data_IF_686947008174
#
_entry.id   IF_686947008174
#
_cell.length_a   1.000
_cell.length_b   1.000
_cell.length_c   1.000
_cell.angle_alpha   90.00
_cell.angle_beta   90.00
_cell.angle_gamma   90.00
#
_symmetry.space_group_name_H-M   'P 1'
#
loop_
_entity.id
_entity.type
_entity.pdbx_description
1 polymer ?
#
# COMPACT_ATOMS: atom_id res chain seq x y z
N UNK A 1 2.20 34.00 -42.93
CA UNK A 1 2.29 32.64 -42.47
C UNK A 1 3.21 31.80 -41.96
N UNK A 2 4.55 31.33 -41.86
CA UNK A 2 5.63 30.76 -41.09
C UNK A 2 5.19 30.91 -39.63
N UNK A 3 4.77 31.78 -38.94
CA UNK A 3 4.33 31.80 -37.38
C UNK A 3 3.01 31.32 -37.05
N UNK A 4 2.04 30.72 -38.27
CA UNK A 4 0.30 30.64 -38.22
C UNK A 4 0.88 28.97 -38.26
N UNK A 5 1.80 28.41 -39.36
CA UNK A 5 2.02 27.11 -39.51
C UNK A 5 2.83 26.80 -37.99
N UNK A 6 3.74 27.82 -37.45
CA UNK A 6 4.44 26.72 -36.08
C UNK A 6 3.05 26.62 -34.89
N UNK A 7 2.52 27.94 -34.89
CA UNK A 7 1.43 27.46 -33.70
C UNK A 7 0.44 26.48 -33.96
N UNK A 8 -0.21 25.87 -35.21
CA UNK A 8 -1.19 24.59 -35.98
C UNK A 8 0.36 23.49 -35.52
N UNK A 9 1.07 23.44 -35.45
CA UNK A 9 2.22 22.25 -35.12
C UNK A 9 2.30 22.03 -34.02
N UNK A 10 2.29 22.91 -33.08
CA UNK A 10 2.72 22.69 -31.82
C UNK A 10 1.41 22.49 -30.81
N UNK A 11 0.14 22.99 -31.41
CA UNK A 11 -0.88 22.36 -31.02
C UNK A 11 -1.25 20.90 -31.21
N UNK A 12 -0.76 20.64 -32.62
CA UNK A 12 -0.93 19.03 -33.18
C UNK A 12 0.13 18.23 -32.22
N UNK A 13 0.72 18.31 -31.90
CA UNK A 13 2.05 17.59 -30.89
C UNK A 13 1.71 17.69 -29.42
N UNK A 14 0.55 18.78 -29.15
CA UNK A 14 0.19 18.91 -27.41
C UNK A 14 -1.22 17.95 -27.96
N UNK A 15 -2.29 18.03 -28.71
CA UNK A 15 -2.98 16.86 -28.98
C UNK A 15 -2.72 15.91 -28.85
N UNK A 16 -1.48 15.22 -29.96
CA UNK A 16 -1.28 13.83 -29.63
C UNK A 16 -0.71 13.25 -28.18
N UNK A 17 -0.17 14.12 -27.75
CA UNK A 17 0.64 13.35 -26.73
C UNK A 17 -0.87 13.40 -25.47
N UNK A 18 -1.78 14.51 -25.13
CA UNK A 18 -2.73 14.23 -24.52
C UNK A 18 -3.93 12.88 -24.71
N UNK A 19 -3.53 12.62 -25.83
CA UNK A 19 -4.89 11.44 -26.57
C UNK A 19 -3.57 10.05 -26.04
N UNK A 20 -1.90 10.49 -26.16
CA UNK A 20 -1.25 9.30 -25.71
C UNK A 20 -1.23 8.67 -24.53
N UNK A 21 -1.56 9.93 -23.67
CA UNK A 21 -1.67 9.40 -21.60
C UNK A 21 -2.61 8.98 -22.07
N UNK A 22 -4.13 9.00 -22.17
CA UNK A 22 -4.84 8.85 -21.92
C UNK A 22 -5.09 7.85 -22.84
N UNK A 23 -4.94 7.13 -23.87
CA UNK A 23 -4.40 5.76 -24.22
C UNK A 23 -3.59 4.75 -22.73
N UNK A 24 -2.89 5.57 -22.42
CA UNK A 24 -1.90 4.41 -21.60
C UNK A 24 -2.24 3.99 -20.29
N UNK A 25 -3.10 5.71 -19.98
CA UNK A 25 -3.92 5.82 -18.21
C UNK A 25 -5.42 4.42 -18.79
N UNK A 26 -5.83 4.47 -19.45
CA UNK A 26 -7.21 3.54 -20.22
C UNK A 26 -6.20 2.08 -20.09
N UNK A 27 -5.43 1.63 -20.90
CA UNK A 27 -4.26 0.53 -20.56
C UNK A 27 -4.04 0.00 -19.15
N UNK A 28 -4.01 0.68 -18.39
CA UNK A 28 -3.17 0.20 -16.97
C UNK A 28 -4.82 0.58 -16.29
N UNK A 29 -5.47 0.84 -16.69
CA UNK A 29 -7.28 0.69 -15.99
C UNK A 29 -7.27 -0.17 -16.33
N UNK A 30 -7.35 -0.74 -17.79
CA UNK A 30 -7.88 -1.99 -18.09
C UNK A 30 -7.23 -3.27 -17.59
N UNK A 31 -5.72 -2.77 -17.23
CA UNK A 31 -4.69 -4.29 -16.89
C UNK A 31 -5.02 -4.43 -15.20
N UNK A 32 -5.59 -3.08 -14.70
CA UNK A 32 -5.95 -3.38 -13.31
C UNK A 32 -7.27 -3.92 -13.11
N UNK A 33 -8.19 -3.53 -13.34
CA UNK A 33 -9.33 -4.12 -14.24
C UNK A 33 -9.57 -5.52 -14.34
N UNK A 34 -8.54 -6.11 -15.47
CA UNK A 34 -8.71 -7.61 -15.54
C UNK A 34 -7.95 -8.39 -14.47
N UNK A 35 -7.12 -7.23 -13.78
CA UNK A 35 -6.38 -8.05 -12.60
C UNK A 35 -7.14 -8.44 -11.37
N UNK A 36 -8.08 -7.20 -11.22
CA UNK A 36 -9.65 -7.24 -10.05
C UNK A 36 -10.13 -8.10 -10.55
N UNK A 37 -10.65 -8.79 -12.14
CA UNK A 37 -11.92 -9.23 -12.48
C UNK A 37 -11.55 -10.84 -11.99
N UNK A 38 -9.92 -11.18 -12.30
CA UNK A 38 -9.35 -12.45 -12.27
C UNK A 38 -9.41 -12.87 -10.21
N UNK A 39 -9.40 -11.76 -9.97
CA UNK A 39 -9.41 -11.77 -8.56
C UNK A 39 -10.62 -11.92 -8.31
N UNK A 40 -11.56 -11.76 -8.37
CA UNK A 40 -13.14 -11.76 -8.24
C UNK A 40 -13.55 -12.94 -8.67
N UNK A 41 -13.04 -13.69 -9.88
CA UNK A 41 -12.79 -14.78 -10.31
C UNK A 41 -12.58 -16.03 -9.64
N UNK A 42 -11.55 -16.07 -9.04
CA UNK A 42 -10.65 -16.68 -8.12
C UNK A 42 -11.46 -17.30 -6.97
N UNK A 43 -12.12 -15.43 -6.10
CA UNK A 43 -12.54 -15.75 -4.97
C UNK A 43 -14.07 -16.95 -5.22
N UNK A 44 -15.04 -16.05 -6.09
CA UNK A 44 -16.09 -16.63 -6.86
C UNK A 44 -15.96 -18.45 -6.98
N UNK A 45 -15.13 -18.67 -7.55
CA UNK A 45 -14.63 -19.87 -7.94
C UNK A 45 -14.50 -20.96 -6.56
N UNK A 46 -13.42 -19.96 -5.53
CA UNK A 46 -13.57 -20.76 -4.21
C UNK A 46 -14.81 -20.85 -3.13
N UNK A 47 -15.57 -19.56 -3.31
CA UNK A 47 -16.63 -19.82 -3.03
C UNK A 47 -17.51 -21.12 -3.25
N UNK A 48 -17.77 -20.93 -4.55
CA UNK A 48 -18.67 -22.17 -5.37
C UNK A 48 -17.96 -23.67 -4.56
N UNK A 49 -16.77 -23.49 -4.99
CA UNK A 49 -15.67 -24.72 -4.26
C UNK A 49 -16.63 -25.24 -2.63
N UNK A 50 -16.39 -24.23 -2.20
CA UNK A 50 -16.72 -24.44 -0.58
C UNK A 50 -18.22 -24.02 -0.33
N UNK A 51 -19.52 -23.98 -1.36
CA UNK A 51 -20.90 -24.43 -1.19
C UNK A 51 -20.55 -25.61 -1.50
N UNK A 52 -20.18 -26.20 -2.45
CA UNK A 52 -20.07 -27.63 -2.89
C UNK A 52 -19.55 -28.48 -1.94
N UNK A 53 -19.28 -28.01 -1.41
CA UNK A 53 -18.36 -29.23 -0.41
C UNK A 53 -19.45 -28.72 0.84
N UNK A 54 -20.02 -27.23 1.30
CA UNK A 54 -20.88 -27.59 2.17
C UNK A 54 -22.07 -28.39 1.83
N UNK A 55 -23.23 -28.77 0.95
CA UNK A 55 -23.39 -29.53 -0.06
C UNK A 55 -23.86 -30.72 0.42
N UNK A 56 -22.31 -31.42 0.12
CA UNK A 56 -21.49 -32.44 0.26
C UNK A 56 -22.26 -33.14 1.15
N UNK A 57 -21.44 -32.50 2.23
CA UNK A 57 -21.70 -32.15 3.41
C UNK A 57 -22.62 -32.24 4.37
N UNK A 58 -23.70 -31.43 3.87
CA UNK A 58 -24.95 -31.49 4.49
C UNK A 58 -26.12 -32.97 3.59
N UNK A 59 -25.34 -33.47 2.68
CA UNK A 59 -25.95 -34.67 2.60
C UNK A 59 -25.31 -35.66 3.36
N UNK A 60 -24.22 -36.13 3.31
CA UNK A 60 -23.31 -36.55 4.18
C UNK A 60 -24.27 -36.62 5.33
N UNK A 61 -24.46 -35.87 6.23
CA UNK A 61 -24.80 -35.50 7.63
C UNK A 61 -26.40 -35.63 7.47
N UNK A 62 -26.99 -35.53 6.63
CA UNK A 62 -28.40 -36.23 6.73
C UNK A 62 -28.63 -37.18 6.49
N UNK A 63 -27.80 -38.19 6.07
CA UNK A 63 -27.60 -39.37 5.69
C UNK A 63 -27.11 -40.27 7.13
N UNK A 64 -26.02 -39.46 8.06
CA UNK A 64 -26.08 -39.99 9.22
C UNK A 64 -27.01 -39.92 9.78
N UNK A 65 -27.78 -38.64 9.90
CA UNK A 65 -29.29 -38.16 11.11
C UNK A 65 -30.46 -39.36 10.46
N UNK A 66 -30.72 -39.77 9.13
CA UNK A 66 -31.24 -41.12 9.09
C UNK A 66 -30.49 -42.31 9.48
N UNK A 67 -29.73 -42.59 9.86
CA UNK A 67 -28.83 -44.14 10.19
C UNK A 67 -28.90 -43.93 11.33
N UNK A 68 -29.19 -42.59 12.09
CA UNK A 68 -29.29 -42.23 13.78
C UNK A 68 -30.78 -42.51 14.29
N UNK A 69 -31.64 -41.95 13.03
CA UNK A 69 -32.63 -42.48 13.56
C UNK A 69 -33.42 -43.41 13.26
N UNK A 70 -32.77 -44.44 12.48
CA UNK A 70 -32.79 -45.79 12.42
C UNK A 70 -32.22 -46.69 13.74
N UNK A 71 -31.18 -46.47 13.93
CA UNK A 71 -30.18 -46.77 14.84
C UNK A 71 -31.20 -45.89 16.04
N UNK A 72 -32.04 -44.89 16.50
CA UNK A 72 -32.72 -44.65 17.34
C UNK A 72 -34.00 -45.74 17.99
N UNK A 73 -34.22 -46.32 17.08
CA UNK A 73 -35.42 -47.66 17.14
C UNK A 73 -35.19 -48.66 17.99
N UNK A 74 -33.65 -48.93 17.93
CA UNK A 74 -32.99 -49.69 18.59
C UNK A 74 -32.39 -48.89 20.33
N UNK A 75 -32.82 -48.21 20.40
CA UNK A 75 -32.07 -47.62 21.47
C UNK A 75 -32.20 -46.32 22.67
N UNK A 76 -32.40 -47.27 23.91
CA UNK A 76 -31.90 -47.00 25.07
C UNK A 76 -30.51 -46.98 25.69
N UNK A 77 -29.76 -47.71 24.83
CA UNK A 77 -28.38 -47.73 25.37
C UNK A 77 -27.30 -46.51 24.45
N UNK A 78 -28.03 -45.96 23.45
CA UNK A 78 -27.19 -44.89 22.98
C UNK A 78 -27.51 -43.42 23.19
N UNK A 79 -28.19 -43.11 24.11
CA UNK A 79 -28.32 -41.84 24.88
C UNK A 79 -27.23 -41.42 25.45
N UNK A 80 -26.13 -42.51 25.89
CA UNK A 80 -25.08 -41.78 26.56
C UNK A 80 -24.05 -41.09 25.47
N UNK A 81 -23.96 -42.00 23.85
CA UNK A 81 -23.36 -41.43 23.10
C UNK A 81 -23.75 -40.46 22.46
N UNK A 82 -24.81 -40.08 22.22
CA UNK A 82 -25.77 -38.60 22.04
C UNK A 82 -25.45 -37.70 23.09
N UNK A 83 -25.42 -37.98 23.82
CA UNK A 83 -24.88 -36.94 25.14
C UNK A 83 -23.63 -36.50 24.75
N UNK A 84 -22.54 -37.72 25.09
CA UNK A 84 -21.32 -37.21 24.50
C UNK A 84 -21.02 -36.37 23.19
N UNK A 85 -21.83 -36.95 21.89
CA UNK A 85 -21.68 -36.10 20.98
C UNK A 85 -22.23 -34.73 20.74
N UNK A 86 -23.59 -34.41 21.65
CA UNK A 86 -23.56 -32.66 21.86
C UNK A 86 -22.83 -32.24 22.21
N UNK A 87 -21.99 -32.54 24.19
CA UNK A 87 -21.34 -31.85 23.92
C UNK A 87 -20.23 -31.88 23.40
N UNK A 88 -19.63 -32.13 22.40
CA UNK A 88 -18.59 -32.23 21.79
C UNK A 88 -19.06 -31.24 20.44
N UNK A 89 -20.07 -31.14 20.36
CA UNK A 89 -20.64 -30.18 19.15
C UNK A 89 -20.55 -28.76 19.77
N UNK A 90 -20.70 -29.23 21.00
CA UNK A 90 -20.88 -27.93 21.63
C UNK A 90 -19.65 -27.48 21.91
N UNK A 91 -18.63 -27.85 21.82
CA UNK A 91 -17.35 -27.72 22.50
C UNK A 91 -16.60 -27.39 21.20
N UNK A 92 -16.81 -28.02 20.25
CA UNK A 92 -16.30 -27.70 18.49
C UNK A 92 -17.07 -26.14 17.98
N UNK A 93 -18.69 -26.04 18.07
CA UNK A 93 -19.06 -24.62 17.79
C UNK A 93 -18.88 -23.59 18.83
N UNK A 94 -18.32 -23.32 20.64
CA UNK A 94 -17.81 -22.94 20.86
C UNK A 94 -16.38 -22.41 20.41
N UNK A 95 -15.61 -23.13 20.23
CA UNK A 95 -14.13 -23.28 19.36
C UNK A 95 -14.10 -22.45 18.44
N UNK A 96 -15.31 -22.68 17.50
CA UNK A 96 -15.42 -21.97 16.16
C UNK A 96 -15.63 -20.64 16.49
N UNK A 97 -17.20 -20.37 17.56
CA UNK A 97 -16.88 -19.05 17.85
C UNK A 97 -15.64 -18.20 18.29
N UNK A 98 -14.84 -19.01 19.12
CA UNK A 98 -13.81 -18.04 19.36
C UNK A 98 -12.67 -17.72 18.82
N UNK A 99 -12.66 -18.89 17.61
CA UNK A 99 -11.91 -18.34 16.64
C UNK A 99 -12.45 -17.58 15.43
N UNK A 100 -13.57 -17.16 15.34
CA UNK A 100 -14.11 -15.82 14.65
C UNK A 100 -13.94 -14.78 15.43
N UNK A 101 -14.59 -14.97 16.23
CA UNK A 101 -14.30 -13.44 17.53
C UNK A 101 -12.32 -13.49 17.37
N UNK A 102 -11.46 -13.81 17.89
CA UNK A 102 -10.60 -13.93 17.20
C UNK A 102 -10.16 -13.29 16.16
N UNK A 103 -10.28 -14.06 15.04
CA UNK A 103 -10.43 -13.06 13.33
C UNK A 103 -10.64 -11.94 13.33
N UNK A 104 -12.07 -11.34 13.98
CA UNK A 104 -13.19 -10.62 13.70
C UNK A 104 -12.03 -9.42 14.64
N UNK A 105 -11.25 -9.73 15.61
CA UNK A 105 -10.36 -8.42 16.43
C UNK A 105 -9.39 -8.27 15.67
N UNK A 106 -8.40 -9.57 15.08
CA UNK A 106 -7.24 -8.98 14.12
C UNK A 106 -7.86 -8.44 12.65
N UNK A 107 -8.88 -8.33 12.12
CA UNK A 107 -9.11 -7.84 10.94
C UNK A 107 -9.38 -6.55 11.17
N UNK A 108 -10.07 -5.97 12.52
CA UNK A 108 -10.58 -5.20 13.10
C UNK A 108 -9.26 -4.31 13.42
N UNK A 109 -7.60 -4.71 14.14
CA UNK A 109 -6.93 -4.29 14.39
C UNK A 109 -6.59 -3.71 13.10
N UNK A 110 -6.42 -4.87 12.07
CA UNK A 110 -5.67 -4.42 10.82
C UNK A 110 -6.43 -3.01 9.95
N UNK A 111 -7.85 -3.26 9.89
CA UNK A 111 -8.91 -1.86 9.59
C UNK A 111 -7.97 -0.54 10.26
N UNK A 112 -7.80 -0.57 11.61
CA UNK A 112 -7.19 0.24 12.49
C UNK A 112 -6.18 1.03 12.09
N UNK A 113 -5.62 0.07 12.12
CA UNK A 113 -3.77 0.58 11.63
C UNK A 113 -3.94 1.16 10.35
N UNK A 114 -4.64 0.41 9.26
CA UNK A 114 -4.85 1.15 7.67
C UNK A 114 -5.50 2.39 7.26
N UNK A 115 -6.24 2.91 8.80
CA UNK A 115 -6.87 3.90 8.45
C UNK A 115 -6.41 4.81 9.80
N UNK A 116 -5.29 4.93 10.36
CA UNK A 116 -4.35 5.23 10.95
C UNK A 116 -3.26 5.65 9.71
N UNK A 117 -2.07 5.14 9.02
CA UNK A 117 -1.86 5.26 7.94
C UNK A 117 -2.18 6.25 7.43
N UNK A 118 -3.34 6.09 6.84
CA UNK A 118 -4.33 6.88 5.94
C UNK A 118 -4.25 8.54 6.33
N UNK A 119 -4.95 8.63 7.45
CA UNK A 119 -4.72 9.93 8.56
C UNK A 119 -3.56 10.22 8.60
N UNK A 120 -2.62 9.49 8.71
CA UNK A 120 -1.55 10.12 8.74
C UNK A 120 -0.89 10.92 7.48
N UNK A 121 -0.83 9.62 6.37
CA UNK A 121 -1.20 10.50 4.91
C UNK A 121 -1.47 11.83 4.80
N UNK A 122 -3.06 12.05 5.58
CA UNK A 122 -3.54 13.44 5.70
C UNK A 122 -3.25 14.35 5.68
N UNK A 123 -2.41 14.24 7.22
CA UNK A 123 -1.92 15.42 8.35
C UNK A 123 -0.37 15.61 7.24
N UNK A 124 -0.01 14.18 7.51
CA UNK A 124 1.45 15.11 6.29
C UNK A 124 1.21 15.74 5.32
N UNK A 125 0.56 15.47 4.18
CA UNK A 125 -0.29 16.31 3.17
C UNK A 125 -0.64 17.71 3.72
N UNK A 126 -0.94 17.84 4.29
CA UNK A 126 -1.71 19.37 4.84
C UNK A 126 -0.52 20.14 5.17
N UNK A 127 0.50 19.35 5.68
CA UNK A 127 2.10 19.95 6.70
C UNK A 127 2.70 20.34 5.37
N UNK A 128 2.67 19.31 4.47
CA UNK A 128 3.57 19.98 3.47
C UNK A 128 3.20 20.84 2.71
N UNK A 129 1.77 21.09 2.11
CA UNK A 129 0.94 21.79 1.63
C UNK A 129 1.39 23.48 2.21
N UNK A 130 1.66 23.51 3.54
CA UNK A 130 1.33 24.67 4.43
C UNK A 130 2.79 25.29 4.72
N UNK A 131 3.43 23.85 4.52
CA UNK A 131 4.97 24.45 4.84
C UNK A 131 5.72 24.55 3.35
N UNK A 132 5.56 24.30 2.36
CA UNK A 132 5.82 24.36 1.04
C UNK A 132 5.44 25.13 0.12
N UNK A 133 4.20 25.40 0.63
CA UNK A 133 3.32 26.49 0.00
C UNK A 133 2.59 25.62 -2.06
N UNK A 134 1.24 26.33 -1.93
CA UNK A 134 0.92 25.90 -2.97
C UNK A 134 1.19 25.25 -4.35
N UNK A 135 2.23 25.96 -4.59
CA UNK A 135 3.06 25.61 -6.15
C UNK A 135 4.08 24.23 -6.20
N UNK A 136 4.14 23.79 -4.92
CA UNK A 136 5.08 22.78 -4.70
C UNK A 136 4.33 21.29 -5.12
N UNK A 137 4.66 20.67 -6.09
CA UNK A 137 4.40 19.35 -6.47
C UNK A 137 4.22 18.39 -5.50
N UNK A 138 2.95 18.37 -5.09
CA UNK A 138 2.62 17.24 -4.28
C UNK A 138 1.64 16.15 -4.69
N UNK A 139 1.48 15.11 -4.44
CA UNK A 139 0.51 14.06 -4.60
C UNK A 139 1.08 12.68 -3.21
N UNK A 140 -0.59 12.80 -3.60
CA UNK A 140 -0.34 10.98 -2.70
C UNK A 140 -0.27 9.49 -4.16
N UNK A 141 -0.10 9.25 -3.16
CA UNK A 141 0.09 8.05 -4.06
C UNK A 141 0.14 6.58 -3.32
N UNK A 142 -0.24 5.67 -2.75
CA UNK A 142 -0.79 4.37 -2.31
C UNK A 142 0.09 4.41 -0.45
N UNK A 143 -1.00 5.11 -0.13
CA UNK A 143 -0.89 6.00 1.26
C UNK A 143 0.21 6.86 1.89
N UNK A 144 1.26 7.13 0.58
CA UNK A 144 2.12 8.05 0.76
C UNK A 144 1.82 9.68 0.06
N UNK A 145 2.73 10.64 0.64
CA UNK A 145 2.88 11.88 0.46
C UNK A 145 4.23 12.21 -0.40
N UNK A 146 3.97 12.43 -1.95
CA UNK A 146 5.17 12.08 -2.98
C UNK A 146 5.36 14.07 -3.12
N UNK A 147 6.66 13.96 -3.32
CA UNK A 147 6.93 15.51 -3.01
C UNK A 147 7.95 15.76 -4.36
N UNK A 148 7.83 16.29 -5.39
CA UNK A 148 8.87 15.83 -6.49
C UNK A 148 9.30 17.54 -6.55
N UNK A 149 10.74 17.16 -7.11
CA UNK A 149 11.44 18.23 -6.57
C UNK A 149 12.36 18.29 -8.45
N UNK A 150 13.05 18.84 -9.24
CA UNK A 150 13.74 19.68 -10.35
C UNK A 150 14.85 19.15 -9.91
N UNK A 151 16.26 18.82 -10.51
CA UNK A 151 17.29 18.82 -10.35
C UNK A 151 18.29 19.82 -10.40
N UNK A 152 17.97 21.01 -11.24
CA UNK A 152 18.52 22.41 -11.64
C UNK A 152 17.87 23.25 -10.03
N UNK A 153 16.74 22.65 -9.49
CA UNK A 153 16.35 23.73 -8.02
C UNK A 153 17.18 23.07 -7.29
N UNK A 154 17.52 22.26 -7.03
CA UNK A 154 18.25 21.39 -5.58
C UNK A 154 19.52 21.31 -5.95
N UNK A 155 20.27 20.97 -6.98
CA UNK A 155 22.04 20.85 -7.45
C UNK A 155 22.36 21.83 -8.58
N UNK A 156 21.55 23.05 -8.94
CA UNK A 156 21.48 23.95 -9.65
C UNK A 156 22.05 23.54 -11.25
N UNK A 157 22.22 21.92 -11.75
CA UNK A 157 22.49 21.31 -12.43
C UNK A 157 21.82 19.86 -12.41
N UNK A 158 21.58 19.14 -13.73
CA UNK A 158 21.06 17.67 -13.36
C UNK A 158 22.41 17.23 -13.29
N UNK A 159 23.57 17.03 -13.46
CA UNK A 159 25.00 16.56 -13.33
C UNK A 159 25.45 16.91 -12.08
N UNK A 160 25.28 17.71 -11.09
CA UNK A 160 25.89 17.98 -9.91
C UNK A 160 25.29 16.91 -9.00
N UNK A 161 25.66 16.41 -7.83
CA UNK A 161 24.92 16.01 -6.31
C UNK A 161 25.06 17.16 -5.50
N UNK A 162 25.84 18.02 -5.16
CA UNK A 162 26.19 18.68 -4.36
C UNK A 162 24.82 19.69 -4.54
N UNK A 163 24.09 20.20 -2.94
CA UNK A 163 22.59 21.25 -3.11
C UNK A 163 23.69 22.47 -3.29
N UNK A 164 22.84 22.89 -3.98
CA UNK A 164 22.61 24.57 -3.70
C UNK A 164 22.26 25.44 -2.26
N UNK A 165 22.57 26.05 -2.02
CA UNK A 165 21.81 27.09 -0.79
C UNK A 165 20.61 27.19 -1.09
N UNK A 166 19.75 27.09 -1.90
CA UNK A 166 18.39 26.80 -2.36
C UNK A 166 17.74 25.86 -1.60
N UNK A 167 18.21 24.74 -2.30
CA UNK A 167 18.18 23.13 -2.41
C UNK A 167 18.64 22.80 -0.65
N UNK A 168 19.28 23.50 0.31
CA UNK A 168 19.49 23.34 1.38
C UNK A 168 18.09 24.36 2.01
N UNK A 169 17.77 25.26 2.02
CA UNK A 169 16.22 26.19 2.05
C UNK A 169 15.83 24.88 2.19
N UNK A 170 15.48 24.27 1.18
CA UNK A 170 14.23 23.68 0.61
C UNK A 170 14.67 21.99 1.32
N UNK A 171 15.57 21.42 2.35
CA UNK A 171 15.82 20.59 3.02
C UNK A 171 15.59 20.97 4.36
N UNK A 172 15.74 21.82 4.88
CA UNK A 172 15.24 22.39 6.17
C UNK A 172 13.52 22.56 6.10
N UNK A 173 13.01 22.95 5.34
CA UNK A 173 11.60 23.05 5.16
C UNK A 173 11.02 21.10 5.15
N UNK A 174 11.57 20.79 4.52
CA UNK A 174 11.21 18.81 4.29
C UNK A 174 11.68 18.42 6.03
N UNK A 175 12.68 18.72 6.40
CA UNK A 175 13.18 18.45 7.84
C UNK A 175 11.97 18.78 8.95
N UNK A 176 11.26 20.38 8.60
CA UNK A 176 10.59 20.67 9.06
C UNK A 176 8.99 19.66 9.29
N UNK A 177 9.05 19.56 8.26
CA UNK A 177 7.56 18.55 8.34
C UNK A 177 7.92 17.07 9.01
N UNK A 178 8.92 16.45 8.71
CA UNK A 178 9.62 15.35 9.40
C UNK A 178 9.35 15.73 10.83
N UNK A 179 10.00 16.51 11.51
CA UNK A 179 10.01 16.71 12.77
C UNK A 179 9.01 16.97 13.25
N UNK A 180 7.97 17.65 12.81
CA UNK A 180 6.60 17.35 13.30
C UNK A 180 5.50 16.30 13.16
N UNK A 181 6.10 15.40 12.38
CA UNK A 181 5.88 14.27 12.14
C UNK A 181 6.25 13.13 12.24
N UNK A 182 6.72 12.68 13.96
CA UNK A 182 7.70 11.71 14.16
C UNK A 182 7.74 10.44 13.86
N UNK A 183 6.30 10.01 13.90
CA UNK A 183 6.36 8.47 13.32
C UNK A 183 6.32 8.39 11.37
N UNK A 184 6.68 9.40 10.36
CA UNK A 184 6.61 9.38 9.30
C UNK A 184 8.56 8.65 9.09
N UNK A 185 8.14 8.23 8.02
CA UNK A 185 9.73 7.85 7.47
C UNK A 185 9.21 8.30 6.18
N UNK A 186 10.74 8.67 5.51
CA UNK A 186 10.83 9.84 3.98
C UNK A 186 12.23 8.24 3.41
N UNK A 187 11.44 7.95 2.21
CA UNK A 187 12.31 7.53 0.84
C UNK A 187 12.55 8.64 0.16
N UNK A 188 14.05 9.01 -0.01
CA UNK A 188 14.51 9.77 -1.29
C UNK A 188 14.46 8.85 -2.45
N UNK A 189 14.21 8.82 -3.63
CA UNK A 189 14.55 8.62 -4.31
C UNK A 189 14.64 9.69 -5.61
N UNK A 190 16.01 9.19 -6.29
CA UNK A 190 16.54 9.75 -7.59
C UNK A 190 16.67 8.77 -8.85
N UNK A 191 15.70 9.60 -9.25
CA UNK A 191 15.06 9.42 -10.66
C UNK A 191 15.53 9.42 -11.85
N UNK A 192 16.12 8.50 -12.56
CA UNK A 192 16.82 8.56 -13.72
C UNK A 192 16.15 8.32 -15.02
N UNK A 193 16.01 9.04 -15.85
CA UNK A 193 15.83 9.07 -17.10
C UNK A 193 16.14 7.79 -18.28
N UNK A 194 17.64 7.45 -17.87
CA UNK A 194 18.22 6.74 -19.26
C UNK A 194 18.46 5.43 -18.48
N UNK A 195 18.02 5.17 -17.02
CA UNK A 195 18.26 3.80 -16.32
C UNK A 195 19.68 3.52 -15.36
N UNK A 196 20.61 4.40 -15.75
CA UNK A 196 21.75 4.98 -15.14
C UNK A 196 21.25 5.09 -13.50
N UNK A 197 21.42 4.58 -12.81
CA UNK A 197 21.30 4.59 -11.19
C UNK A 197 22.37 5.28 -10.64
N UNK A 198 23.92 5.53 -11.46
CA UNK A 198 24.73 6.02 -10.45
C UNK A 198 24.53 7.37 -9.82
N UNK A 199 24.69 8.36 -10.68
CA UNK A 199 24.01 9.89 -10.60
C UNK A 199 22.98 10.03 -9.57
N UNK A 200 22.04 9.56 -10.10
CA UNK A 200 20.67 9.81 -9.70
C UNK A 200 20.43 9.04 -7.95
N UNK A 201 20.72 8.02 -7.50
CA UNK A 201 21.72 7.23 -6.54
C UNK A 201 22.28 8.39 -5.76
N UNK A 202 23.80 8.67 -6.34
CA UNK A 202 24.68 9.84 -4.96
C UNK A 202 23.57 10.90 -5.07
N UNK A 203 22.80 11.68 -5.19
CA UNK A 203 22.10 13.01 -5.44
C UNK A 203 20.73 12.52 -4.20
N UNK A 204 20.40 11.56 -4.24
CA UNK A 204 19.59 10.73 -3.07
C UNK A 204 20.15 10.16 -1.76
N UNK A 205 21.24 10.11 -2.15
CA UNK A 205 22.13 10.00 -0.93
C UNK A 205 22.80 11.22 -0.15
N UNK A 206 22.87 11.75 -0.88
CA UNK A 206 23.74 13.59 -0.16
C UNK A 206 22.37 14.36 0.52
N UNK A 207 20.87 14.29 -0.41
CA UNK A 207 20.08 14.57 -0.02
C UNK A 207 19.81 13.62 2.03
N UNK A 208 20.00 12.87 1.36
CA UNK A 208 19.66 11.71 2.78
C UNK A 208 20.78 12.48 4.30
N UNK A 209 22.05 12.35 3.66
CA UNK A 209 22.86 12.79 4.55
C UNK A 209 22.84 14.31 4.93
N UNK A 210 22.28 15.34 4.63
CA UNK A 210 22.19 16.46 4.97
C UNK A 210 21.19 16.74 5.63
N UNK A 211 19.50 15.47 5.18
CA UNK A 211 18.59 15.42 6.71
C UNK A 211 18.91 15.29 7.73
N UNK A 212 19.81 14.63 7.75
CA UNK A 212 20.59 13.14 8.80
C UNK A 212 21.45 14.17 9.71
N UNK A 213 22.76 14.66 8.90
CA UNK A 213 23.43 15.87 9.84
C UNK A 213 23.24 17.19 9.95
N UNK A 214 22.31 17.58 9.18
CA UNK A 214 22.31 19.36 9.12
C UNK A 214 20.66 19.36 10.50
N UNK A 215 20.27 18.06 9.78
CA UNK A 215 18.82 18.59 10.61
C UNK A 215 18.33 17.46 11.20
N UNK A 216 19.11 16.90 12.16
CA UNK A 216 19.12 15.14 12.70
C UNK A 216 17.97 14.59 12.69
N UNK A 217 17.75 14.31 11.50
CA UNK A 217 17.16 13.33 11.10
C UNK A 217 17.31 11.76 11.37
N UNK A 218 16.56 11.22 12.60
CA UNK A 218 17.39 9.85 12.55
C UNK A 218 17.29 9.07 11.26
N UNK A 219 18.69 8.31 11.01
CA UNK A 219 18.78 7.53 10.42
C UNK A 219 17.78 6.61 10.17
N UNK A 220 17.53 5.83 10.70
CA UNK A 220 16.42 4.34 10.67
C UNK A 220 15.05 5.02 9.96
N UNK A 221 14.84 6.26 9.59
CA UNK A 221 13.88 7.04 9.52
C UNK A 221 14.05 7.75 7.65
N UNK A 222 15.05 7.39 7.06
CA UNK A 222 15.58 7.57 6.06
C UNK A 222 16.23 6.66 5.22
N UNK A 223 15.58 6.49 3.69
CA UNK A 223 16.08 5.23 3.30
C UNK A 223 16.14 6.37 1.62
N UNK A 224 17.27 5.86 1.24
CA UNK A 224 17.73 6.68 -0.45
C UNK A 224 18.12 6.00 -1.13
N UNK A 225 17.72 5.69 -2.58
CA UNK A 225 18.14 4.76 -4.06
C UNK A 225 18.22 6.23 -5.07
N UNK A 226 19.10 4.90 -5.93
CA UNK A 226 18.31 5.21 -7.29
C UNK A 226 16.95 4.70 -7.77
N UNK A 227 16.29 5.07 -8.72
CA UNK A 227 15.53 4.36 -9.53
C UNK A 227 14.91 4.92 -10.86
N UNK A 228 15.00 3.76 -11.55
CA UNK A 228 14.33 4.16 -13.16
C UNK A 228 13.13 5.15 -13.18
N UNK A 229 13.41 6.18 -13.81
CA UNK A 229 12.04 7.31 -13.72
C UNK A 229 11.13 7.17 -14.76
N UNK A 230 11.33 6.27 -15.36
CA UNK A 230 10.50 6.02 -16.73
C UNK A 230 10.18 7.29 -17.37
N UNK A 231 11.60 7.68 -17.54
CA UNK A 231 11.70 8.90 -18.53
C UNK A 231 11.49 10.51 -18.01
N UNK A 232 11.45 10.07 -16.63
CA UNK A 232 11.66 11.01 -15.31
C UNK A 232 12.76 11.27 -14.81
N UNK A 233 13.19 12.47 -14.75
CA UNK A 233 14.45 12.66 -14.14
C UNK A 233 14.18 14.22 -12.88
N UNK A 234 14.51 13.60 -11.82
CA UNK A 234 14.13 14.32 -10.78
C UNK A 234 14.40 13.84 -9.64
N UNK A 235 14.24 14.16 -8.08
CA UNK A 235 13.90 13.82 -6.78
C UNK A 235 12.33 14.10 -6.72
N UNK A 236 12.49 12.71 -6.14
CA UNK A 236 10.96 12.17 -5.54
C UNK A 236 11.06 11.85 -3.91
N UNK A 237 10.45 12.62 -3.43
CA UNK A 237 10.32 12.22 -1.91
C UNK A 237 9.27 11.70 -1.30
N UNK A 238 9.17 10.44 -0.98
CA UNK A 238 7.97 9.86 0.04
C UNK A 238 8.07 9.97 1.20
N UNK A 239 6.82 10.35 1.42
CA UNK A 239 7.04 10.80 3.08
C UNK A 239 5.78 9.73 3.12
N UNK A 240 6.16 8.30 4.14
CA UNK A 240 5.00 7.36 4.38
C UNK A 240 5.20 6.85 5.84
N UNK A 241 3.97 6.30 6.43
CA UNK A 241 3.74 5.77 7.94
C UNK A 241 5.06 4.70 7.98
N UNK A 242 5.46 4.61 9.19
CA UNK A 242 6.66 3.34 9.46
C UNK A 242 5.89 2.19 9.00
N UNK A 243 6.31 1.85 8.00
CA UNK A 243 5.48 0.19 7.96
C UNK A 243 6.04 -1.20 9.02
N UNK A 244 7.38 -0.92 9.58
CA UNK A 244 7.87 -1.97 10.32
C UNK A 244 7.10 -1.91 11.42
N UNK A 245 6.51 -1.41 12.33
CA UNK A 245 5.53 -1.43 13.23
C UNK A 245 3.82 -2.50 12.74
N UNK A 246 3.64 -2.17 11.82
CA UNK A 246 2.69 -2.18 10.98
C UNK A 246 2.16 -3.80 10.33
N UNK A 247 4.00 -4.16 10.06
CA UNK A 247 4.95 -5.88 9.57
C UNK A 247 4.61 -6.60 10.89
N UNK A 248 5.04 -5.69 12.17
CA UNK A 248 5.57 -6.83 13.03
C UNK A 248 3.95 -7.01 13.71
N UNK A 249 2.87 -6.07 14.04
CA UNK A 249 1.54 -6.30 14.53
C UNK A 249 0.40 -7.55 13.69
N UNK A 250 0.97 -7.35 12.10
CA UNK A 250 0.66 -8.36 11.27
C UNK A 250 0.92 -9.50 11.19
N UNK A 251 2.56 -9.56 11.95
CA UNK A 251 3.66 -10.78 12.10
C UNK A 251 3.03 -11.58 12.93
N UNK A 252 2.16 -11.01 13.93
CA UNK A 252 2.24 -11.24 15.69
C UNK A 252 0.55 -11.82 15.67
N UNK A 253 -0.35 -11.08 14.92
CA UNK A 253 -1.57 -11.21 14.61
C UNK A 253 -1.81 -12.70 14.24
N UNK A 254 -0.89 -12.79 13.38
CA UNK A 254 -0.78 -13.91 12.11
C UNK A 254 -0.30 -15.33 12.76
N UNK A 255 0.87 -15.18 13.96
CA UNK A 255 1.52 -16.43 14.57
C UNK A 255 0.27 -16.98 15.94
N UNK A 256 -0.66 -15.68 16.45
CA UNK A 256 -1.60 -16.17 17.64
C UNK A 256 -2.61 -16.57 16.79
N UNK A 257 -2.95 -16.84 15.74
CA UNK A 257 -4.61 -17.45 15.22
C UNK A 257 -4.05 -18.56 14.45
N UNK A 258 -2.71 -19.76 14.42
CA UNK A 258 -3.06 -20.83 14.78
C UNK A 258 -2.60 -21.62 15.67
#
# INVERSE_FOLDING_TARGET
MMRLLLTLLLVSITVSQVTAQRKSELIAEIDNLKSELDSVKTELFTAKKIEKASVVKAEALEAQVNELQDANATLLTNLNNFAKVSNKNSDIANSAMASLQAKEGQLKAMKDAIAKNDSTAIVVLTNAKQTLGENAKIAVSNGAVVISSTLASLFGTDMDSTLTEEGKAWMEKIAAILNVNPNVALTVEGLSMTGDLDLPGKQAATIASVLQKDFAIAPERITSLGRDGNLKEGISLKLHPSYQAFYLMVKENMKNGQ
#
